data_IF_656387759171
#
_entry.id   IF_656387759171
#
_cell.length_a   1.000
_cell.length_b   1.000
_cell.length_c   1.000
_cell.angle_alpha   90.00
_cell.angle_beta   90.00
_cell.angle_gamma   90.00
#
_symmetry.space_group_name_H-M   'P 1'
#
loop_
_entity.id
_entity.type
_entity.pdbx_description
1 polymer ?
#
# COMPACT_ATOMS: atom_id res chain seq x y z
N UNK A 1 -0.26 -0.17 10.13
CA UNK A 1 0.65 0.62 9.67
C UNK A 1 0.70 0.65 7.99
N UNK A 2 0.94 2.01 7.05
CA UNK A 2 0.81 1.64 5.61
C UNK A 2 2.16 3.02 5.57
N UNK A 3 2.23 2.66 4.18
CA UNK A 3 4.54 3.59 3.75
C UNK A 3 3.99 4.28 2.77
N UNK A 4 3.99 5.35 2.70
CA UNK A 4 4.04 6.08 1.83
C UNK A 4 4.74 6.37 1.05
N UNK A 5 5.49 6.92 -0.51
CA UNK A 5 6.32 6.67 -1.72
C UNK A 5 6.53 8.39 -1.36
N UNK A 6 7.60 8.52 -1.05
CA UNK A 6 8.24 9.75 -0.86
C UNK A 6 8.09 10.92 -2.02
N UNK A 7 8.96 9.53 -3.02
CA UNK A 7 8.84 10.41 -4.79
C UNK A 7 7.82 10.60 -5.44
N UNK A 8 6.63 9.51 -5.29
CA UNK A 8 5.44 9.89 -5.72
C UNK A 8 4.06 9.68 -4.83
N UNK A 9 4.01 10.88 -4.34
CA UNK A 9 2.77 10.85 -3.08
C UNK A 9 1.63 10.32 -4.10
N UNK A 10 0.54 9.98 -2.88
CA UNK A 10 -0.35 9.44 -2.91
C UNK A 10 -0.13 8.08 -3.26
N UNK A 11 0.94 7.22 -3.92
CA UNK A 11 1.23 5.64 -3.91
C UNK A 11 1.60 5.19 -2.35
N UNK A 12 0.96 4.19 -2.15
CA UNK A 12 1.39 3.15 -1.20
C UNK A 12 2.29 1.79 -1.18
N UNK A 13 2.75 0.90 -0.61
CA UNK A 13 2.99 0.33 -0.48
C UNK A 13 2.07 -1.00 0.07
N UNK A 14 1.36 -1.62 -1.34
CA UNK A 14 0.37 -2.66 -0.95
C UNK A 14 0.85 -4.16 -1.42
N UNK A 15 -0.04 -4.99 -1.30
CA UNK A 15 0.12 -6.13 -1.66
C UNK A 15 -0.93 -6.37 -2.67
N UNK A 16 -0.26 -7.31 -3.88
CA UNK A 16 -1.17 -7.61 -5.05
C UNK A 16 -0.62 -8.77 -5.68
N UNK A 17 -1.78 -9.99 -5.29
CA UNK A 17 -1.27 -11.22 -6.15
C UNK A 17 0.09 -11.44 -5.74
N UNK A 18 0.40 -11.60 -4.11
CA UNK A 18 1.41 -11.65 -3.19
C UNK A 18 2.54 -11.29 -3.68
N UNK A 19 2.70 -9.86 -4.60
CA UNK A 19 4.05 -9.33 -4.44
C UNK A 19 3.52 -7.72 -3.91
N UNK A 20 4.73 -7.26 -3.58
CA UNK A 20 4.72 -5.75 -3.24
C UNK A 20 4.72 -4.75 -4.58
N UNK A 21 3.67 -4.09 -4.18
CA UNK A 21 3.80 -2.58 -5.20
C UNK A 21 3.36 -1.59 -5.10
N UNK A 22 3.92 -0.16 -5.29
CA UNK A 22 3.81 0.93 -4.59
C UNK A 22 2.56 1.71 -5.78
N UNK A 23 1.30 1.76 -5.32
CA UNK A 23 -0.12 2.14 -6.33
C UNK A 23 -0.65 2.97 -5.49
N UNK A 24 -1.58 3.47 -6.70
CA UNK A 24 -2.30 4.68 -5.80
C UNK A 24 -3.68 3.70 -4.87
N UNK A 25 -4.11 4.60 -3.86
CA UNK A 25 -5.29 3.78 -3.15
C UNK A 25 -6.40 4.85 -3.27
N UNK A 26 -7.24 3.81 -3.74
CA UNK A 26 -8.72 4.20 -3.71
C UNK A 26 -9.80 3.42 -2.73
N UNK A 27 -9.52 2.31 -3.10
CA UNK A 27 -11.19 1.11 -2.93
C UNK A 27 -10.75 0.68 -1.47
N UNK A 28 -11.51 0.50 -0.78
CA UNK A 28 -11.14 -0.23 0.72
C UNK A 28 -10.81 -1.43 0.44
N UNK A 29 -10.73 -2.12 -0.29
CA UNK A 29 -9.39 -3.54 -0.68
C UNK A 29 -8.47 -2.65 -0.51
N UNK A 30 -7.95 -1.13 -1.53
CA UNK A 30 -6.78 -1.14 -1.24
C UNK A 30 -5.90 -0.60 -0.23
N UNK A 31 -7.24 -0.48 0.47
CA UNK A 31 -6.48 0.26 1.57
C UNK A 31 -6.08 -0.92 2.92
N UNK A 32 -6.27 -2.09 2.75
CA UNK A 32 -6.64 -3.38 3.15
C UNK A 32 -5.01 -3.85 2.92
N UNK A 33 -4.56 -4.15 1.64
CA UNK A 33 -3.91 -4.42 0.71
C UNK A 33 -2.56 -3.65 1.38
N UNK A 34 -2.99 -2.19 1.43
CA UNK A 34 -1.21 -1.42 2.01
C UNK A 34 -1.30 -1.43 3.95
N UNK A 35 -2.03 -1.81 4.30
CA UNK A 35 -1.66 -1.88 6.01
C UNK A 35 -1.38 -3.25 6.73
N UNK A 36 -0.30 -3.01 7.11
CA UNK A 36 0.84 -3.82 7.85
C UNK A 36 0.39 -4.02 9.12
N UNK A 37 1.20 -4.85 10.11
CA UNK A 37 1.67 -4.94 11.41
C UNK A 37 2.79 -4.99 11.53
N UNK A 38 3.60 -4.51 12.68
CA UNK A 38 5.39 -4.92 12.96
C UNK A 38 4.61 -6.13 13.90
N UNK A 39 5.66 -6.78 14.19
CA UNK A 39 5.92 -7.84 15.25
C UNK A 39 6.60 -7.51 16.26
#
# INVERSE_FOLDING_TARGET
MSYQSYNYPGRYVRHWEYLLNAQTVSTTTDRADATFYTQ
#
